data_IF_236772800982
#
_entry.id   IF_236772800982
#
_cell.length_a   1.000
_cell.length_b   1.000
_cell.length_c   1.000
_cell.angle_alpha   90.00
_cell.angle_beta   90.00
_cell.angle_gamma   90.00
#
_symmetry.space_group_name_H-M   'P 1'
#
loop_
_entity.id
_entity.type
_entity.pdbx_description
1 polymer ?
#
# COMPACT_ATOMS: atom_id res chain seq x y z
N UNK A 1 -10.11 -14.17 2.18
CA UNK A 1 -11.13 -13.50 2.12
C UNK A 1 -11.64 -12.17 1.93
N UNK A 2 -11.67 -11.55 2.56
CA UNK A 2 -12.08 -10.46 3.19
C UNK A 2 -11.46 -9.07 2.05
N UNK A 3 -10.07 -9.43 1.82
CA UNK A 3 -9.58 -8.55 -0.01
C UNK A 3 -9.93 -8.83 -0.41
N UNK A 4 -10.28 -9.55 -1.30
CA UNK A 4 -11.19 -10.10 -2.48
C UNK A 4 -12.52 -9.35 -2.51
N UNK A 5 -13.19 -9.43 -1.43
CA UNK A 5 -14.41 -8.85 -0.67
C UNK A 5 -14.26 -7.12 -1.46
N UNK A 6 -13.30 -6.93 -1.04
CA UNK A 6 -12.84 -5.36 -0.46
C UNK A 6 -12.69 -4.97 -2.21
N UNK A 7 -12.11 -5.23 -2.61
CA UNK A 7 -11.57 -5.14 -4.20
C UNK A 7 -12.66 -5.28 -5.19
N UNK A 8 -13.48 -5.96 -4.97
CA UNK A 8 -15.18 -6.49 -5.39
C UNK A 8 -15.92 -4.86 -5.33
N UNK A 9 -15.83 -4.87 -4.41
CA UNK A 9 -16.82 -3.58 -3.92
C UNK A 9 -16.27 -1.94 -4.45
N UNK A 10 -14.79 -1.94 -4.51
CA UNK A 10 -14.18 -0.96 -4.93
C UNK A 10 -14.60 -1.13 -6.58
N UNK A 11 -14.94 -2.10 -7.13
CA UNK A 11 -14.86 -2.05 -8.79
C UNK A 11 -16.54 -1.61 -8.43
N UNK A 12 -17.39 -2.16 -8.49
CA UNK A 12 -18.56 -1.46 -8.10
C UNK A 12 -18.81 0.25 -8.29
N UNK A 13 -18.15 -0.07 -7.30
CA UNK A 13 -18.13 1.83 -6.75
C UNK A 13 -16.80 2.41 -6.23
N UNK A 14 -16.30 2.95 -6.96
CA UNK A 14 -14.72 3.33 -7.12
C UNK A 14 -14.90 4.70 -5.90
N UNK A 15 -14.05 4.70 -4.91
CA UNK A 15 -13.84 5.67 -4.08
C UNK A 15 -13.14 6.58 -4.88
N UNK A 16 -12.55 7.85 -4.78
CA UNK A 16 -11.70 8.74 -5.10
C UNK A 16 -10.70 8.34 -4.34
N UNK A 17 -11.11 8.44 -3.28
CA UNK A 17 -9.61 7.74 -1.92
C UNK A 17 -9.99 6.48 -1.25
N UNK A 18 -8.89 5.85 -1.00
CA UNK A 18 -8.67 4.46 -0.31
C UNK A 18 -7.76 4.61 0.87
N UNK A 19 -8.35 4.19 2.11
CA UNK A 19 -7.39 4.25 3.45
C UNK A 19 -7.24 2.47 3.61
N UNK A 20 -6.03 1.86 3.57
CA UNK A 20 -5.98 0.47 3.88
C UNK A 20 -5.00 0.46 5.21
N UNK A 21 -5.48 -0.40 6.29
CA UNK A 21 -4.60 -0.48 7.62
C UNK A 21 -4.25 -2.21 7.39
N UNK A 22 -3.16 -2.19 7.50
CA UNK A 22 -2.65 -3.30 7.92
C UNK A 22 -2.98 -4.82 7.12
N UNK A 23 -3.27 -4.34 6.06
CA UNK A 23 -4.91 -4.88 5.26
C UNK A 23 -3.90 -6.88 4.87
N UNK A 24 -2.30 -6.07 4.91
CA UNK A 24 -1.71 -7.44 4.17
C UNK A 24 -1.08 -8.44 5.18
N UNK A 25 -0.83 -7.65 6.60
CA UNK A 25 -0.76 -8.38 7.89
C UNK A 25 -1.41 -10.13 7.76
N UNK A 26 -2.26 -10.48 7.46
CA UNK A 26 -2.12 -11.61 7.61
C UNK A 26 -1.88 -12.65 5.86
N UNK A 27 -1.28 -11.90 4.99
CA UNK A 27 -0.89 -12.41 3.91
C UNK A 27 0.84 -13.22 3.90
N UNK A 28 1.04 -14.01 3.03
CA UNK A 28 1.95 -15.04 2.84
C UNK A 28 2.59 -14.08 1.70
N UNK A 29 4.17 -14.17 1.40
CA UNK A 29 4.89 -13.50 0.53
C UNK A 29 3.91 -13.41 -1.33
N UNK A 30 3.91 -14.97 -1.01
CA UNK A 30 2.86 -15.01 -2.85
C UNK A 30 1.85 -13.90 -2.67
N UNK A 31 1.04 -13.92 -1.57
CA UNK A 31 -0.13 -13.64 -1.95
C UNK A 31 0.08 -12.03 -1.72
N UNK A 32 1.16 -11.32 -0.81
CA UNK A 32 1.50 -10.00 -0.85
C UNK A 32 1.77 -9.60 -2.54
N UNK A 33 2.69 -10.14 -2.93
CA UNK A 33 2.83 -9.81 -4.29
C UNK A 33 1.86 -9.33 -4.99
N UNK A 34 0.84 -10.55 -5.19
CA UNK A 34 -0.80 -10.73 -5.91
C UNK A 34 -1.62 -9.41 -4.96
N UNK A 35 -1.59 -8.89 -3.69
CA UNK A 35 -2.22 -7.57 -3.44
C UNK A 35 -1.57 -6.38 -3.77
N UNK A 36 -0.29 -6.48 -3.81
CA UNK A 36 0.23 -5.32 -4.67
C UNK A 36 0.22 -5.21 -5.73
N UNK A 37 -0.12 -5.91 -7.14
CA UNK A 37 -0.14 -6.15 -8.29
C UNK A 37 -1.98 -5.91 -8.52
N UNK A 38 -2.35 -5.83 -7.39
CA UNK A 38 -4.08 -5.37 -7.50
C UNK A 38 -4.36 -4.45 -7.10
N UNK A 39 -3.15 -3.66 -6.40
CA UNK A 39 -3.29 -2.25 -5.84
C UNK A 39 -3.25 -1.49 -6.72
N UNK A 40 -1.76 -1.72 -7.13
CA UNK A 40 -1.42 -1.29 -8.74
C UNK A 40 -2.20 -0.51 -9.82
N UNK A 41 -3.33 -1.89 -9.98
CA UNK A 41 -3.94 -1.47 -10.81
C UNK A 41 -5.24 -0.66 -10.34
N UNK A 42 -5.60 -0.38 -9.51
CA UNK A 42 -6.81 0.12 -8.65
C UNK A 42 -6.25 1.26 -8.78
N UNK A 43 -5.15 2.02 -8.87
CA UNK A 43 -4.26 3.14 -8.11
C UNK A 43 -4.08 3.90 -9.74
N UNK A 44 -4.14 3.31 -10.45
CA UNK A 44 -5.19 3.94 -11.85
C UNK A 44 -6.28 4.85 -11.77
N UNK A 45 -7.24 4.67 -11.01
CA UNK A 45 -8.21 5.36 -11.31
C UNK A 45 -8.86 5.89 -9.73
N UNK A 46 -8.05 5.66 -8.53
CA UNK A 46 -8.09 5.92 -7.13
C UNK A 46 -6.92 6.11 -6.71
N UNK A 47 -7.06 6.85 -5.63
CA UNK A 47 -5.97 7.08 -5.02
C UNK A 47 -6.15 6.47 -3.52
N UNK A 48 -4.74 5.45 -3.40
CA UNK A 48 -4.45 4.58 -1.93
C UNK A 48 -3.65 5.29 -1.23
N UNK A 49 -3.97 5.20 0.61
CA UNK A 49 -3.39 5.48 1.36
C UNK A 49 -2.95 4.11 1.73
N UNK A 50 -1.87 3.10 2.01
CA UNK A 50 -1.41 2.01 2.60
C UNK A 50 -1.27 2.37 3.88
N UNK A 51 -1.33 1.90 5.13
CA UNK A 51 -0.49 1.76 6.29
C UNK A 51 -0.20 0.47 6.41
N UNK A 52 1.10 0.11 6.21
CA UNK A 52 1.63 -1.43 6.50
C UNK A 52 3.16 -1.19 6.87
N UNK A 53 3.61 -2.29 7.55
CA UNK A 53 4.69 -2.90 7.61
C UNK A 53 5.51 -3.47 6.85
N UNK A 54 4.80 -4.02 6.10
CA UNK A 54 4.68 -5.02 4.61
C UNK A 54 6.14 -4.74 3.66
N UNK A 55 7.58 -4.91 4.08
CA UNK A 55 8.49 -4.49 2.88
C UNK A 55 8.01 -4.42 1.47
N UNK A 56 7.33 -5.76 0.67
CA UNK A 56 7.41 -5.98 -0.36
C UNK A 56 5.78 -4.54 -0.67
N UNK A 57 5.28 -4.49 -0.31
CA UNK A 57 4.05 -3.50 0.03
C UNK A 57 4.56 -1.95 -0.08
N UNK A 58 5.60 -1.46 0.93
CA UNK A 58 6.26 -0.56 0.55
C UNK A 58 7.33 0.08 -0.31
N UNK A 59 7.97 -0.98 -0.75
CA UNK A 59 8.92 -0.62 -2.05
C UNK A 59 8.15 -0.89 -3.32
N UNK A 60 7.23 -1.06 -3.54
CA UNK A 60 5.84 -1.41 -4.24
C UNK A 60 5.47 0.01 -4.48
N UNK A 61 5.67 1.29 -3.76
CA UNK A 61 4.63 2.16 -3.49
C UNK A 61 5.86 3.44 -4.32
N UNK A 62 5.20 4.68 -4.67
CA UNK A 62 6.42 5.56 -5.02
C UNK A 62 6.67 6.38 -4.09
N UNK A 63 5.70 6.68 -3.10
CA UNK A 63 5.65 7.98 -2.30
C UNK A 63 5.79 6.98 -1.00
N UNK A 64 6.98 7.29 -0.08
CA UNK A 64 6.86 6.83 1.97
C UNK A 64 6.19 7.72 2.40
N UNK A 65 5.47 7.85 3.46
CA UNK A 65 5.61 8.48 4.78
C UNK A 65 6.13 7.81 5.71
N UNK A 66 7.30 7.81 6.36
CA UNK A 66 7.58 7.14 7.78
C UNK A 66 7.31 8.35 8.52
N UNK A 67 6.84 7.06 9.64
CA UNK A 67 6.78 7.89 10.89
C UNK A 67 7.36 6.87 12.05
N UNK A 68 7.75 8.08 12.65
CA UNK A 68 9.28 7.80 13.79
C UNK A 68 8.52 8.43 15.50
N UNK A 69 9.19 8.40 16.44
CA UNK A 69 8.75 9.13 17.52
C UNK A 69 9.99 9.49 18.34
N UNK A 70 10.42 10.62 18.18
CA UNK A 70 11.92 11.43 18.94
C UNK A 70 11.25 11.10 20.58
N UNK A 71 10.29 11.42 20.64
CA UNK A 71 10.02 11.84 21.98
C UNK A 71 8.72 10.79 22.36
N UNK A 72 8.88 10.51 23.51
CA UNK A 72 7.24 9.92 23.68
C UNK A 72 5.78 10.69 23.70
N UNK A 73 5.35 10.10 23.15
CA UNK A 73 3.87 10.13 22.69
C UNK A 73 4.18 11.45 21.37
N UNK A 74 4.89 12.15 20.89
CA UNK A 74 5.02 12.90 20.03
C UNK A 74 5.71 12.21 18.31
N UNK A 75 4.71 12.07 17.53
CA UNK A 75 4.82 11.34 16.14
C UNK A 75 5.44 12.35 15.28
N UNK A 76 6.51 12.20 14.29
CA UNK A 76 7.11 13.14 13.02
C UNK A 76 7.09 12.40 12.32
N UNK A 77 6.66 12.73 10.93
CA UNK A 77 5.82 12.50 9.29
C UNK A 77 7.65 13.06 8.66
N UNK A 78 8.18 11.66 8.08
CA UNK A 78 9.40 12.36 7.19
C UNK A 78 8.51 11.72 5.80
N UNK A 79 8.37 12.51 4.85
CA UNK A 79 8.38 12.12 3.45
C UNK A 79 9.53 11.56 2.48
N UNK A 80 9.19 10.46 1.97
CA UNK A 80 10.06 10.05 0.78
C UNK A 80 9.55 9.60 -0.43
N UNK A 81 10.05 10.04 -1.61
CA UNK A 81 9.44 9.55 -2.84
C UNK A 81 10.76 9.07 -3.67
N UNK A 82 10.18 7.54 -3.58
CA UNK A 82 10.90 6.57 -4.44
C UNK A 82 11.51 6.64 -5.99
N UNK A 83 12.79 6.76 -6.34
CA UNK A 83 13.07 7.09 -7.75
C UNK A 83 12.75 6.46 -8.77
N UNK A 84 12.35 5.03 -8.73
CA UNK A 84 11.66 3.90 -9.18
C UNK A 84 10.54 2.87 -8.32
N UNK A 85 9.84 2.47 -8.58
CA UNK A 85 9.16 2.07 -8.18
C UNK A 85 9.89 0.22 -8.04
N UNK A 86 10.22 -0.47 -7.72
CA UNK A 86 10.64 -1.40 -7.38
C UNK A 86 10.55 -2.63 -8.39
N UNK A 87 9.78 -2.72 -8.45
CA UNK A 87 8.85 -3.21 -9.37
C UNK A 87 9.02 -3.96 -10.99
N UNK A 88 9.51 -2.75 -11.15
CA UNK A 88 9.77 -2.71 -12.63
C UNK A 88 11.11 -3.47 -13.29
N UNK A 89 11.92 -4.11 -12.58
CA UNK A 89 13.54 -4.54 -12.61
C UNK A 89 13.65 -6.32 -12.62
N UNK A 90 13.07 -7.02 -13.02
CA UNK A 90 12.55 -8.23 -13.84
C UNK A 90 12.29 -8.56 -14.88
N UNK A 91 13.23 -8.61 -15.59
CA UNK A 91 13.35 -9.41 -16.95
C UNK A 91 14.39 -9.80 -17.26
#
# INVERSE_FOLDING_TARGET
AACAFLFALLKVKPSPLCVLDELDAPLDGRNVERYVQILQRFAADAQFIVITHNPTTIEAAPIWFGVTMQEPGVSSVIPYKAKTPALASNN
#
